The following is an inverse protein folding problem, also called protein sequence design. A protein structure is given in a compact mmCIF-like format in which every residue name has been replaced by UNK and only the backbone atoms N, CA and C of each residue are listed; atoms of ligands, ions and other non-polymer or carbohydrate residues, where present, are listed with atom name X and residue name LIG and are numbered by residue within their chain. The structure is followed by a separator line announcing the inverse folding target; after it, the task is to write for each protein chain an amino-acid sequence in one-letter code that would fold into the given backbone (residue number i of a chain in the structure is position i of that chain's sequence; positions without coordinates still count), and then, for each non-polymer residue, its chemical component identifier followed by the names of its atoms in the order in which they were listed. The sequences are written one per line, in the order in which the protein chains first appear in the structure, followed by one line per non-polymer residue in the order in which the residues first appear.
data_IF_596143593990
#
_entry.id   IF_596143593990
#
_cell.length_a   1.000
_cell.length_b   1.000
_cell.length_c   1.000
_cell.angle_alpha   90.00
_cell.angle_beta   90.00
_cell.angle_gamma   90.00
#
_symmetry.space_group_name_H-M   'P 1'
#
loop_
_entity.id
_entity.type
_entity.pdbx_description
1 polymer ?
#
# COMPACT_ATOMS: atom_id res chain seq x y z
N UNK A 1 25.62 42.51 -47.46
CA UNK A 1 24.85 42.69 -46.61
C UNK A 1 24.24 41.33 -46.15
N UNK A 2 24.40 40.20 -47.50
CA UNK A 2 23.12 38.55 -46.98
C UNK A 2 23.81 37.94 -46.61
N UNK A 3 24.80 38.09 -45.86
CA UNK A 3 25.45 36.97 -44.99
C UNK A 3 24.89 36.76 -43.83
N UNK A 4 24.37 37.60 -42.91
CA UNK A 4 24.20 37.74 -41.79
C UNK A 4 22.62 37.55 -41.40
N UNK A 5 22.22 37.37 -42.16
CA UNK A 5 20.53 37.13 -42.03
C UNK A 5 20.68 35.32 -41.88
N UNK A 6 21.36 34.68 -42.64
CA UNK A 6 20.96 33.23 -42.78
C UNK A 6 21.50 32.58 -41.28
N UNK A 7 22.16 33.41 -40.73
CA UNK A 7 22.71 32.61 -39.14
C UNK A 7 21.69 33.31 -38.17
N UNK A 8 20.69 34.17 -38.30
CA UNK A 8 20.01 34.22 -37.59
C UNK A 8 18.64 33.36 -37.43
N UNK A 9 18.43 32.79 -38.45
CA UNK A 9 17.28 31.75 -38.75
C UNK A 9 17.58 30.16 -38.16
N UNK A 10 19.10 29.80 -37.96
CA UNK A 10 19.21 28.74 -37.56
C UNK A 10 19.19 28.23 -35.90
N UNK A 11 19.81 29.77 -35.17
CA UNK A 11 19.60 30.52 -33.92
C UNK A 11 18.10 30.20 -33.31
N UNK A 12 17.33 30.76 -34.02
CA UNK A 12 16.22 30.69 -33.52
C UNK A 12 15.26 29.29 -34.09
N UNK A 13 15.15 28.71 -35.11
CA UNK A 13 14.67 26.87 -34.50
C UNK A 13 15.80 25.98 -33.62
N UNK A 14 16.76 26.07 -33.21
CA UNK A 14 17.10 25.63 -31.65
C UNK A 14 16.07 26.12 -30.25
N UNK A 15 16.37 27.48 -30.86
CA UNK A 15 15.26 27.61 -29.02
C UNK A 15 13.74 27.78 -29.37
N UNK A 16 13.33 28.00 -30.21
CA UNK A 16 12.21 27.33 -30.25
C UNK A 16 11.67 25.44 -30.21
N UNK A 17 12.93 24.64 -30.44
CA UNK A 17 12.66 23.26 -30.88
C UNK A 17 12.77 23.08 -28.74
N UNK A 18 13.77 23.69 -28.17
CA UNK A 18 13.77 23.81 -26.95
C UNK A 18 12.84 24.50 -25.69
N UNK A 19 12.21 25.43 -26.39
CA UNK A 19 10.89 26.25 -25.46
C UNK A 19 9.74 25.04 -25.87
N UNK A 20 9.77 24.51 -26.88
CA UNK A 20 8.30 23.67 -27.20
C UNK A 20 8.56 22.35 -26.42
N UNK A 21 9.67 22.11 -26.30
CA UNK A 21 9.98 20.52 -25.14
C UNK A 21 9.55 21.09 -23.95
N UNK A 22 10.61 22.20 -23.56
CA UNK A 22 10.31 22.55 -22.05
C UNK A 22 8.35 22.76 -21.52
N UNK A 23 8.35 23.54 -22.49
CA UNK A 23 6.93 24.04 -22.36
C UNK A 23 5.72 22.50 -22.23
N UNK A 24 6.26 21.55 -23.58
CA UNK A 24 5.52 20.17 -23.01
C UNK A 24 5.85 19.44 -22.05
N UNK A 25 6.97 19.38 -21.50
CA UNK A 25 7.92 18.69 -19.90
C UNK A 25 6.67 19.20 -18.52
N UNK A 26 6.87 20.57 -18.67
CA UNK A 26 6.45 21.56 -17.83
C UNK A 26 4.68 21.40 -17.75
N UNK A 27 4.14 21.45 -19.10
CA UNK A 27 2.60 21.06 -19.21
C UNK A 27 2.44 18.86 -18.33
N UNK A 28 3.29 18.28 -19.17
CA UNK A 28 3.28 16.71 -18.68
C UNK A 28 3.52 16.82 -17.02
N UNK A 29 4.03 17.66 -16.61
CA UNK A 29 4.19 17.62 -15.39
C UNK A 29 3.19 18.16 -14.42
N UNK A 30 2.40 18.62 -14.60
CA UNK A 30 0.99 19.31 -14.12
C UNK A 30 0.04 17.76 -14.01
N UNK A 31 -0.42 17.53 -14.95
CA UNK A 31 -1.49 16.45 -15.44
C UNK A 31 -0.99 14.98 -14.13
N UNK A 32 0.46 14.66 -14.58
CA UNK A 32 0.58 13.78 -13.56
C UNK A 32 1.08 14.10 -11.87
N UNK A 33 0.89 15.35 -11.81
CA UNK A 33 0.75 16.01 -10.17
C UNK A 33 -0.43 15.68 -10.36
N UNK A 34 -1.65 15.84 -10.71
CA UNK A 34 -2.76 15.87 -10.64
C UNK A 34 -3.45 14.22 -9.74
N UNK A 35 -2.51 13.42 -10.69
CA UNK A 35 -2.72 11.78 -9.84
C UNK A 35 -2.30 11.53 -8.26
N UNK A 36 -1.52 12.42 -7.97
CA UNK A 36 -0.64 12.55 -6.41
C UNK A 36 0.17 11.24 -6.58
N UNK A 37 -0.63 10.30 -5.10
CA UNK A 37 0.38 9.28 -4.68
C UNK A 37 -0.95 7.89 -4.69
N UNK A 38 -1.80 8.35 -5.59
CA UNK A 38 -3.23 7.42 -5.40
C UNK A 38 -2.64 6.69 -6.68
N UNK A 39 -2.44 5.01 -6.45
CA UNK A 39 -2.43 3.68 -7.59
C UNK A 39 -3.65 4.54 -8.74
N UNK A 40 -3.11 4.42 -9.97
CA UNK A 40 -3.67 4.73 -10.79
C UNK A 40 -3.98 3.84 -12.21
N UNK A 41 -5.06 3.19 -12.75
CA UNK A 41 -5.21 2.17 -13.91
C UNK A 41 -4.57 2.93 -15.30
N UNK A 42 -4.61 1.82 -16.18
CA UNK A 42 -3.87 2.23 -17.53
C UNK A 42 -4.62 3.27 -18.35
N UNK A 43 -6.48 3.12 -17.87
CA UNK A 43 -7.40 3.64 -18.14
C UNK A 43 -7.39 5.26 -17.73
N UNK A 44 -7.17 5.68 -16.76
CA UNK A 44 -7.29 6.73 -15.78
C UNK A 44 -5.91 7.45 -16.18
N UNK A 45 -4.72 7.07 -16.95
CA UNK A 45 -3.91 7.83 -17.09
C UNK A 45 -3.93 7.96 -18.99
N UNK A 46 -4.81 7.54 -19.49
CA UNK A 46 -4.87 7.29 -21.13
C UNK A 46 -6.49 8.68 -21.38
N UNK A 47 -6.99 8.69 -19.99
CA UNK A 47 -7.96 10.13 -19.83
C UNK A 47 -7.60 11.22 -19.55
N UNK A 48 -6.05 11.48 -19.39
CA UNK A 48 -5.64 12.43 -19.13
C UNK A 48 -5.12 12.69 -19.96
N UNK A 49 -5.19 12.23 -21.51
CA UNK A 49 -4.50 12.60 -22.59
C UNK A 49 -5.50 12.12 -24.05
N UNK A 50 -6.37 13.15 -24.24
CA UNK A 50 -7.95 12.83 -24.76
C UNK A 50 -7.50 12.62 -26.33
N UNK A 51 -6.54 13.93 -26.50
CA UNK A 51 -6.43 14.18 -27.49
C UNK A 51 -5.26 13.52 -28.41
N UNK A 52 -4.79 12.43 -28.03
CA UNK A 52 -3.87 11.22 -28.53
C UNK A 52 -4.70 10.03 -28.74
N UNK A 53 -4.20 9.99 -30.43
CA UNK A 53 -4.85 8.76 -31.47
C UNK A 53 -4.50 7.46 -30.79
N UNK A 54 -3.30 7.46 -29.68
CA UNK A 54 -2.84 6.11 -29.24
C UNK A 54 -2.01 6.22 -27.80
N UNK A 55 -3.23 6.48 -26.84
CA UNK A 55 -3.48 6.31 -25.85
C UNK A 55 -2.19 5.96 -25.31
N UNK A 56 -2.32 4.59 -25.48
CA UNK A 56 -1.27 3.23 -24.80
C UNK A 56 0.12 3.24 -25.16
N UNK A 57 0.10 4.27 -26.02
CA UNK A 57 2.16 4.35 -26.65
C UNK A 57 2.32 5.50 -25.98
N UNK A 58 1.10 6.35 -24.96
CA UNK A 58 2.00 7.63 -24.24
C UNK A 58 1.96 6.83 -22.81
N UNK A 59 1.24 6.08 -22.67
CA UNK A 59 1.55 5.30 -21.07
C UNK A 59 2.81 4.53 -21.17
N UNK A 60 3.08 3.94 -21.91
CA UNK A 60 4.80 2.90 -22.26
C UNK A 60 5.31 4.03 -21.90
N UNK A 61 5.55 4.68 -23.04
CA UNK A 61 6.34 6.19 -23.15
C UNK A 61 7.02 6.67 -21.51
N UNK A 62 5.68 6.92 -21.19
CA UNK A 62 5.62 8.07 -19.60
C UNK A 62 6.61 6.80 -18.57
N UNK A 63 6.55 4.93 -18.57
CA UNK A 63 6.76 4.46 -17.53
C UNK A 63 8.73 4.06 -18.50
N UNK A 64 9.07 4.31 -19.96
CA UNK A 64 10.40 4.78 -20.16
C UNK A 64 11.17 5.90 -19.69
N UNK A 65 10.55 6.91 -19.38
CA UNK A 65 10.85 8.01 -19.25
C UNK A 65 11.14 8.32 -17.77
N UNK A 66 10.42 7.41 -17.04
CA UNK A 66 10.18 7.20 -15.33
C UNK A 66 9.21 7.69 -14.74
N UNK A 67 8.48 9.05 -15.57
CA UNK A 67 7.54 9.84 -15.09
C UNK A 67 6.64 8.70 -14.13
N UNK A 68 6.34 7.93 -14.39
CA UNK A 68 5.39 6.66 -13.86
C UNK A 68 6.30 5.40 -13.36
N UNK A 69 5.65 4.53 -12.35
CA UNK A 69 6.47 3.26 -11.60
C UNK A 69 5.17 2.47 -12.01
N UNK A 70 5.43 1.17 -12.75
CA UNK A 70 3.96 0.30 -12.89
C UNK A 70 4.29 -0.41 -11.65
N UNK A 71 3.35 -0.79 -10.95
CA UNK A 71 3.39 -1.74 -9.81
C UNK A 71 2.57 -3.21 -10.33
N UNK A 72 1.91 -3.13 -11.02
CA UNK A 72 1.47 -4.69 -11.92
C UNK A 72 1.13 -4.18 -13.46
N UNK A 73 0.67 -4.66 -13.77
CA UNK A 73 0.07 -4.79 -15.31
C UNK A 73 -1.54 -4.09 -15.21
N UNK A 74 -1.31 -2.71 -15.90
CA UNK A 74 -2.43 -2.20 -15.82
C UNK A 74 -2.54 -1.59 -14.31
N UNK A 75 -1.58 -1.08 -13.81
CA UNK A 75 -1.65 -0.20 -12.50
C UNK A 75 -0.29 0.54 -12.65
N UNK A 76 -0.17 1.66 -12.32
CA UNK A 76 0.06 2.68 -12.26
C UNK A 76 0.87 3.62 -11.04
N UNK A 77 1.93 4.28 -10.46
CA UNK A 77 1.99 5.23 -9.44
C UNK A 77 2.61 6.24 -10.15
N UNK A 78 2.47 7.66 -9.71
CA UNK A 78 2.93 9.18 -10.39
C UNK A 78 4.58 8.67 -9.40
N UNK A 79 5.80 9.10 -10.09
CA UNK A 79 7.09 8.67 -9.32
C UNK A 79 7.51 9.96 -8.79
N UNK A 80 8.03 9.46 -7.50
CA UNK A 80 7.96 10.33 -6.68
C UNK A 80 8.68 11.67 -6.91
N UNK A 81 10.10 11.45 -7.73
CA UNK A 81 11.15 12.67 -8.08
C UNK A 81 10.31 13.26 -8.91
N UNK A 82 9.10 13.24 -9.64
CA UNK A 82 8.66 13.85 -10.65
C UNK A 82 7.40 14.84 -9.78
N UNK A 83 6.77 13.77 -8.77
CA UNK A 83 5.40 13.88 -8.11
C UNK A 83 5.73 15.30 -6.41
N UNK A 84 7.08 14.99 -6.27
CA UNK A 84 7.95 15.47 -5.31
C UNK A 84 6.89 14.86 -3.89
N UNK A 85 5.73 14.22 -4.20
CA UNK A 85 4.97 13.41 -3.21
C UNK A 85 5.13 12.31 -2.75
N UNK A 86 6.00 11.59 -1.62
CA UNK A 86 5.79 10.41 -0.91
C UNK A 86 4.96 9.71 -1.40
N UNK A 87 5.00 8.40 -1.41
CA UNK A 87 4.21 7.76 -2.36
C UNK A 87 3.63 6.36 -0.51
N UNK A 88 2.71 6.27 -0.34
CA UNK A 88 2.17 5.60 0.90
C UNK A 88 2.10 4.09 0.51
N UNK A 89 2.70 3.22 1.18
CA UNK A 89 2.53 1.79 1.02
C UNK A 89 1.53 1.15 1.28
N UNK A 90 0.62 1.78 2.18
CA UNK A 90 -0.28 1.49 2.72
C UNK A 90 -1.58 1.50 1.80
N UNK A 91 -1.52 3.00 1.22
CA UNK A 91 -2.49 3.06 -0.38
C UNK A 91 -2.41 2.01 -1.25
N UNK A 92 -1.16 2.15 -1.65
CA UNK A 92 -0.68 0.70 -2.51
C UNK A 92 -0.98 -0.57 -2.48
N UNK A 93 -0.88 -1.15 -1.25
CA UNK A 93 -1.51 -2.27 -0.73
C UNK A 93 -2.43 -2.66 -0.97
N UNK A 94 -3.83 -1.54 -0.46
CA UNK A 94 -4.91 -1.93 -0.97
C UNK A 94 -5.67 -1.42 -2.35
N UNK A 95 -4.68 -1.11 -3.05
CA UNK A 95 -4.87 -1.20 -4.48
C UNK A 95 -4.34 -2.40 -5.47
N UNK A 96 -3.65 -3.15 -5.03
CA UNK A 96 -2.58 -3.53 -5.44
C UNK A 96 -3.24 -4.82 -5.63
N UNK A 97 -4.44 -5.36 -4.58
CA UNK A 97 -5.53 -6.25 -5.00
C UNK A 97 -6.43 -6.57 -4.09
N UNK A 98 -7.19 -5.22 -4.44
CA UNK A 98 -8.39 -5.21 -3.95
C UNK A 98 -9.69 -6.49 -3.73
N UNK A 99 -10.59 -6.63 -3.05
CA UNK A 99 -10.33 -6.23 -1.51
C UNK A 99 -9.95 -6.58 -0.65
N UNK A 100 -8.61 -5.76 0.01
CA UNK A 100 -8.08 -6.21 0.83
C UNK A 100 -7.60 -5.03 1.85
N UNK A 101 -7.02 -5.49 2.73
CA UNK A 101 -7.35 -4.45 4.14
C UNK A 101 -5.64 -4.82 4.77
N UNK A 102 -4.71 -3.61 5.30
CA UNK A 102 -3.08 -4.11 5.82
C UNK A 102 -3.68 -4.78 7.27
N UNK A 103 -2.47 -5.33 7.74
CA UNK A 103 -3.07 -6.48 9.00
C UNK A 103 -1.56 -7.10 9.52
N UNK A 104 -1.52 -8.09 10.66
CA UNK A 104 -0.76 -8.44 10.81
C UNK A 104 0.33 -7.99 11.60
N UNK A 105 1.90 -8.33 11.28
CA UNK A 105 2.99 -7.45 11.54
C UNK A 105 2.52 -5.94 10.77
N UNK A 106 2.81 -5.62 10.38
CA UNK A 106 2.55 -4.35 9.15
C UNK A 106 1.30 -3.43 9.75
N UNK A 107 -0.03 -4.29 10.48
CA UNK A 107 -0.61 -3.23 10.87
C UNK A 107 -0.28 -2.99 12.22
N UNK A 108 -0.02 -3.93 13.54
CA UNK A 108 1.01 -3.79 14.33
C UNK A 108 2.05 -2.76 14.54
N UNK A 109 2.47 -2.58 13.59
CA UNK A 109 3.88 -1.64 13.44
C UNK A 109 3.59 -0.48 13.19
N UNK A 110 2.53 -0.25 12.27
CA UNK A 110 1.62 1.15 12.59
C UNK A 110 1.42 1.98 13.14
N UNK A 111 0.84 1.01 14.03
CA UNK A 111 0.47 1.08 15.81
C UNK A 111 1.22 1.93 16.73
N UNK A 112 2.62 1.31 16.79
CA UNK A 112 3.78 1.26 17.47
C UNK A 112 3.84 0.16 18.30
N UNK A 113 2.84 -1.01 18.37
CA UNK A 113 2.94 -2.09 19.09
C UNK A 113 3.82 -2.51 19.59
N UNK A 114 4.81 -3.28 18.10
CA UNK A 114 6.09 -3.89 17.66
C UNK A 114 7.03 -3.50 17.69
N UNK A 115 8.23 -3.31 18.04
CA UNK A 115 9.63 -2.69 17.27
C UNK A 115 10.14 -2.87 16.16
N UNK A 116 9.78 -4.31 15.77
CA UNK A 116 10.33 -4.85 14.24
C UNK A 116 10.16 -3.96 13.53
N UNK A 117 11.24 -3.73 12.36
CA UNK A 117 11.05 -3.06 10.83
C UNK A 117 10.12 -4.51 10.03
N UNK A 118 9.45 -3.96 9.65
CA UNK A 118 8.39 -4.70 8.49
C UNK A 118 8.59 -4.09 7.03
N UNK A 119 9.84 -5.06 6.70
CA UNK A 119 9.92 -5.11 4.82
C UNK A 119 9.19 -5.34 3.80
N UNK A 120 8.00 -6.32 4.07
CA UNK A 120 7.10 -6.76 3.46
C UNK A 120 6.01 -6.43 4.13
N UNK A 121 4.99 -5.30 3.12
CA UNK A 121 3.47 -5.26 3.56
C UNK A 121 2.74 -5.84 3.72
N UNK A 122 1.43 -7.00 4.25
CA UNK A 122 0.72 -7.73 5.05
C UNK A 122 -0.17 -7.34 5.18
N UNK A 123 -0.97 -7.82 3.69
CA UNK A 123 -2.10 -7.46 3.42
C UNK A 123 -3.11 -8.47 3.92
N UNK A 124 -4.24 -8.95 4.51
CA UNK A 124 -5.55 -9.41 4.05
C UNK A 124 -6.23 -9.55 3.10
N UNK A 125 -6.97 -10.31 2.47
CA UNK A 125 -7.70 -10.53 1.53
C UNK A 125 -8.70 -11.91 1.12
N UNK A 126 -9.92 -11.28 0.59
CA UNK A 126 -11.21 -12.90 0.38
C UNK A 126 -10.64 -13.75 -0.98
N UNK A 127 -9.35 -12.66 -1.57
CA UNK A 127 -9.10 -13.86 -2.79
C UNK A 127 -7.95 -14.57 -2.48
N UNK A 128 -7.45 -15.47 -3.08
CA UNK A 128 -6.30 -16.28 -3.29
C UNK A 128 -5.04 -15.88 -2.30
N UNK A 129 -4.39 -16.35 -1.34
CA UNK A 129 -2.80 -15.70 -1.45
C UNK A 129 -2.44 -15.52 -2.41
N UNK A 130 -1.62 -14.44 -2.82
CA UNK A 130 -0.63 -14.18 -3.70
C UNK A 130 0.36 -12.78 -2.71
N UNK A 131 1.63 -13.11 -3.59
CA UNK A 131 2.50 -11.49 -3.37
C UNK A 131 2.93 -11.35 -4.57
N UNK A 132 3.45 -9.95 -4.20
CA UNK A 132 3.81 -8.85 -5.82
C UNK A 132 4.86 -8.22 -5.14
N UNK A 133 5.95 -8.47 -5.99
CA UNK A 133 7.22 -7.83 -5.75
C UNK A 133 7.26 -6.43 -6.91
N UNK A 134 7.27 -5.39 -6.39
CA UNK A 134 7.18 -4.10 -7.05
C UNK A 134 8.41 -3.53 -6.73
N UNK A 135 8.75 -2.33 -7.75
CA UNK A 135 9.64 -1.45 -7.37
C UNK A 135 9.39 -0.53 -6.52
N UNK A 136 8.65 -0.07 -5.88
CA UNK A 136 8.21 0.54 -4.50
C UNK A 136 8.26 -0.40 -3.49
N UNK A 137 8.18 -1.60 -3.44
CA UNK A 137 8.32 -2.16 -1.86
C UNK A 137 7.51 -4.05 -2.29
N UNK A 138 7.41 -5.07 -1.35
CA UNK A 138 6.99 -6.09 -1.40
C UNK A 138 5.93 -6.28 -0.53
N UNK A 139 4.30 -6.84 -1.17
CA UNK A 139 3.47 -6.49 -0.66
C UNK A 139 3.18 -8.75 -0.69
N UNK A 140 2.33 -8.60 0.03
CA UNK A 140 2.07 -9.85 0.53
C UNK A 140 0.26 -9.88 1.35
N UNK A 141 0.07 -11.32 0.39
CA UNK A 141 -1.83 -11.07 0.53
C UNK A 141 -1.99 -12.56 1.19
N UNK A 142 -2.57 -12.96 2.72
CA UNK A 142 -3.11 -13.73 3.04
C UNK A 142 -4.33 -13.69 2.91
N UNK A 143 -4.91 -14.99 2.69
CA UNK A 143 -6.05 -15.52 2.43
C UNK A 143 -7.12 -15.21 3.95
N UNK A 144 -8.44 -14.89 4.22
CA UNK A 144 -9.16 -14.74 4.98
C UNK A 144 -10.52 -14.98 4.61
N UNK A 145 -11.38 -16.19 5.53
CA UNK A 145 -12.64 -16.32 4.90
C UNK A 145 -13.75 -14.74 5.16
N UNK A 146 -14.61 -14.75 3.65
CA UNK A 146 -15.70 -13.83 3.85
C UNK A 146 -16.07 -13.08 5.58
N UNK A 147 -16.36 -14.10 6.35
CA UNK A 147 -17.18 -13.83 7.57
C UNK A 147 -16.27 -12.63 8.72
N UNK A 148 -15.08 -13.64 8.50
CA UNK A 148 -13.65 -12.88 9.56
C UNK A 148 -13.37 -11.42 8.75
N UNK A 149 -13.51 -10.98 7.59
CA UNK A 149 -13.31 -10.11 6.70
C UNK A 149 -13.32 -8.34 7.41
N UNK A 150 -15.08 -8.55 7.59
CA UNK A 150 -15.40 -6.92 8.36
C UNK A 150 -14.79 -6.80 9.47
N UNK A 151 -14.62 -7.90 10.37
CA UNK A 151 -14.41 -7.47 11.59
C UNK A 151 -13.22 -6.70 12.12
N UNK A 152 -13.17 -5.79 12.93
CA UNK A 152 -12.40 -4.44 13.14
C UNK A 152 -11.08 -4.24 12.03
N UNK A 153 -12.15 -4.34 11.25
CA UNK A 153 -11.43 -3.46 9.73
C UNK A 153 -11.90 -2.14 9.78
N UNK A 154 -10.78 -1.19 9.88
CA UNK A 154 -10.83 0.36 9.89
C UNK A 154 -10.49 1.41 8.64
N UNK A 155 -11.00 2.36 8.43
CA UNK A 155 -10.86 3.19 7.59
C UNK A 155 -9.94 4.04 8.07
N UNK A 156 -8.42 4.62 8.11
CA UNK A 156 -7.77 5.00 8.36
C UNK A 156 -7.41 6.49 7.34
N UNK A 157 -7.47 7.69 7.37
CA UNK A 157 -7.56 9.17 6.68
C UNK A 157 -5.88 9.43 6.85
N UNK A 158 -5.53 9.77 5.87
CA UNK A 158 -3.85 10.40 6.18
C UNK A 158 -3.62 11.01 4.75
N UNK A 159 -3.14 12.49 4.45
CA UNK A 159 -2.65 13.06 3.63
C UNK A 159 -3.40 13.15 2.24
N UNK A 160 -5.41 13.50 2.50
CA UNK A 160 -5.91 13.30 1.67
C UNK A 160 -6.07 11.92 1.24
N UNK A 161 -6.15 10.95 1.35
CA UNK A 161 -6.21 9.51 1.02
C UNK A 161 -6.74 8.31 2.44
N UNK A 162 -7.29 7.50 2.09
CA UNK A 162 -8.08 6.26 2.58
C UNK A 162 -7.72 5.63 2.68
N UNK A 163 -7.09 4.50 3.69
CA UNK A 163 -6.66 3.34 3.37
C UNK A 163 -7.60 2.17 4.33
N UNK A 164 -7.33 1.11 4.10
CA UNK A 164 -8.07 -0.04 5.00
C UNK A 164 -7.12 -0.79 5.82
N UNK A 165 -7.23 -0.84 7.13
CA UNK A 165 -6.32 -1.27 7.90
C UNK A 165 -7.01 -1.91 8.89
N UNK A 166 -6.37 -3.51 9.62
CA UNK A 166 -7.22 -3.45 10.80
C UNK A 166 -6.95 -3.17 12.01
N UNK A 167 -8.05 -3.10 12.97
CA UNK A 167 -7.59 -2.76 14.56
C UNK A 167 -6.22 -3.20 15.22
N UNK A 168 -5.44 -2.74 15.97
CA UNK A 168 -4.38 -4.04 16.62
C UNK A 168 -5.10 -5.26 17.18
N UNK A 169 -6.71 -5.16 17.66
CA UNK A 169 -6.75 -6.97 17.93
C UNK A 169 -6.92 -7.11 16.94
N UNK A 170 -7.98 -7.20 15.94
CA UNK A 170 -7.90 -7.58 14.41
C UNK A 170 -6.42 -8.29 14.11
N UNK A 171 -5.66 -7.21 14.11
CA UNK A 171 -4.09 -7.68 12.85
C UNK A 171 -3.40 -8.81 14.32
N UNK A 172 -3.72 -8.31 15.38
CA UNK A 172 -2.68 -9.63 16.43
C UNK A 172 -3.69 -11.13 15.92
N UNK A 173 -4.95 -11.22 16.13
CA UNK A 173 -5.58 -12.41 15.70
C UNK A 173 -5.17 -13.06 14.37
N UNK A 174 -5.58 -12.53 13.14
CA UNK A 174 -4.87 -12.22 12.09
C UNK A 174 -3.26 -12.92 11.59
N UNK A 175 -2.35 -12.40 12.46
CA UNK A 175 -1.17 -12.64 12.75
C UNK A 175 -0.88 -14.24 13.27
N UNK A 176 -1.94 -14.54 14.48
CA UNK A 176 -1.70 -15.39 15.06
C UNK A 176 -2.27 -17.10 14.10
N UNK A 177 -3.43 -16.32 13.56
CA UNK A 177 -4.28 -17.37 12.48
C UNK A 177 -3.34 -17.73 11.11
N UNK A 178 -2.40 -17.24 10.86
CA UNK A 178 -1.79 -17.63 9.50
C UNK A 178 -0.06 -17.85 10.18
N UNK A 179 0.25 -17.30 10.78
CA UNK A 179 1.27 -18.24 11.95
C UNK A 179 1.52 -20.08 11.76
N UNK A 180 1.79 -20.67 11.20
CA UNK A 180 2.20 -21.96 11.19
C UNK A 180 2.65 -22.46 12.45
N UNK A 181 3.65 -22.01 12.98
CA UNK A 181 4.34 -22.66 14.06
C UNK A 181 3.65 -21.92 15.48
N UNK A 182 2.92 -20.77 15.45
CA UNK A 182 2.02 -20.27 16.64
C UNK A 182 1.10 -21.05 17.32
N UNK A 183 0.71 -21.80 18.36
CA UNK A 183 -0.06 -22.26 18.79
C UNK A 183 -0.30 -22.56 20.51
N UNK A 184 -1.60 -21.10 20.84
CA UNK A 184 -1.04 -20.85 22.33
C UNK A 184 -2.44 -21.44 22.65
N UNK A 185 -1.58 -22.72 23.46
CA UNK A 185 -2.64 -24.02 24.48
C UNK A 185 -2.55 -23.14 25.74
N UNK A 186 -1.51 -22.89 26.83
CA UNK A 186 -1.40 -22.45 27.38
C UNK A 186 -1.37 -20.90 28.05
N UNK A 187 -1.39 -20.28 29.10
CA UNK A 187 -1.15 -19.12 29.11
C UNK A 187 0.06 -18.38 29.41
N UNK A 188 1.20 -19.33 29.38
CA UNK A 188 2.43 -19.24 29.83
C UNK A 188 3.27 -19.06 28.22
N UNK A 189 2.23 -19.79 27.06
CA UNK A 189 2.67 -19.55 25.47
C UNK A 189 2.15 -18.16 25.03
N UNK A 190 1.31 -17.48 25.68
CA UNK A 190 0.84 -16.46 25.17
C UNK A 190 1.38 -15.25 25.51
N UNK A 191 2.19 -15.46 27.24
CA UNK A 191 3.21 -14.36 27.88
C UNK A 191 4.81 -14.60 27.11
N UNK A 192 5.00 -15.43 26.79
CA UNK A 192 6.19 -15.69 25.64
C UNK A 192 6.24 -15.45 24.33
N UNK A 193 4.81 -15.88 24.17
CA UNK A 193 4.86 -15.17 22.29
C UNK A 193 4.97 -13.80 22.38
N UNK A 194 4.02 -13.02 23.36
CA UNK A 194 3.80 -11.67 23.38
C UNK A 194 5.09 -10.90 23.47
N UNK A 195 6.20 -11.16 24.21
CA UNK A 195 6.50 -10.50 24.85
C UNK A 195 8.16 -10.79 24.66
N UNK A 196 8.27 -12.29 24.03
CA UNK A 196 9.71 -12.41 23.44
C UNK A 196 9.74 -12.45 22.34
N UNK A 197 8.74 -13.60 21.47
CA UNK A 197 8.56 -13.35 19.75
C UNK A 197 8.11 -12.27 19.23
N UNK A 198 6.80 -11.64 19.57
CA UNK A 198 6.59 -10.60 18.95
C UNK A 198 7.15 -9.01 19.53
N UNK A 199 7.51 -9.15 20.97
CA UNK A 199 8.12 -7.91 21.91
C UNK A 199 6.75 -6.80 22.01
N UNK A 200 5.65 -7.12 21.74
CA UNK A 200 4.10 -6.57 21.83
C UNK A 200 4.22 -5.94 23.02
N UNK A 201 4.26 -4.27 23.06
CA UNK A 201 3.56 -3.43 23.95
C UNK A 201 2.98 -4.04 25.06
N UNK A 202 3.19 -3.84 25.99
CA UNK A 202 2.17 -4.82 27.17
C UNK A 202 0.63 -3.45 27.83
N UNK A 203 1.48 -2.79 27.68
CA UNK A 203 0.82 -1.69 27.93
C UNK A 203 -0.63 -1.32 27.23
N UNK A 204 -0.01 -1.76 25.92
CA UNK A 204 -0.90 -1.39 25.11
C UNK A 204 -1.95 -2.57 24.90
N UNK A 205 -1.71 -3.67 24.93
CA UNK A 205 -2.33 -5.17 24.95
C UNK A 205 -3.30 -5.07 25.66
N UNK A 206 -3.30 -4.82 26.90
CA UNK A 206 -4.14 -4.48 28.05
C UNK A 206 -4.92 -3.77 27.86
N UNK A 207 -5.12 -2.56 27.02
CA UNK A 207 -6.29 -1.73 26.31
C UNK A 207 -6.94 -2.40 25.02
N UNK A 208 -6.47 -3.12 24.98
CA UNK A 208 -7.46 -3.71 23.56
C UNK A 208 -9.05 -4.65 23.78
N UNK A 209 -9.66 -3.88 22.75
CA UNK A 209 -11.30 -4.48 22.94
C UNK A 209 -11.19 -5.79 23.13
N UNK A 210 -11.79 -6.22 24.30
CA UNK A 210 -11.97 -7.70 24.29
C UNK A 210 -12.94 -8.27 23.18
N UNK A 211 -13.71 -7.20 22.79
CA UNK A 211 -15.40 -7.87 21.95
C UNK A 211 -14.74 -8.56 20.26
N UNK A 212 -14.15 -7.61 19.73
CA UNK A 212 -12.73 -8.10 18.12
C UNK A 212 -12.61 -9.22 18.48
N UNK A 213 -12.07 -10.03 19.83
CA UNK A 213 -11.62 -11.25 19.65
C UNK A 213 -12.73 -12.19 19.95
N UNK A 214 -13.60 -11.94 20.76
CA UNK A 214 -15.17 -12.79 20.68
C UNK A 214 -15.64 -12.48 19.66
N UNK A 215 -15.59 -11.91 18.52
CA UNK A 215 -16.10 -11.63 17.48
C UNK A 215 -15.52 -13.09 16.63
N UNK A 216 -14.30 -12.22 16.71
CA UNK A 216 -13.40 -12.95 15.92
C UNK A 216 -13.11 -14.70 16.50
N UNK A 217 -13.60 -14.79 16.89
CA UNK A 217 -13.54 -16.39 17.85
C UNK A 217 -14.66 -17.29 17.00
N UNK A 218 -15.59 -16.50 16.69
CA UNK A 218 -16.51 -17.42 16.19
C UNK A 218 -17.00 -17.66 14.75
N UNK A 219 -15.55 -17.05 14.14
CA UNK A 219 -15.40 -17.31 12.56
C UNK A 219 -14.27 -17.59 12.09
N UNK A 220 -13.34 -16.78 12.69
CA UNK A 220 -11.63 -17.19 12.62
C UNK A 220 -10.99 -18.36 12.66
N UNK A 221 -9.82 -18.35 11.65
CA UNK A 221 -9.25 -19.68 11.99
C UNK A 221 -8.55 -19.60 13.80
N UNK A 222 -7.81 -20.87 14.00
CA UNK A 222 -7.33 -21.17 15.47
C UNK A 222 -7.98 -20.49 16.56
N UNK A 223 -9.45 -20.85 16.95
CA UNK A 223 -10.37 -20.12 17.75
C UNK A 223 -9.94 -20.30 19.21
N UNK A 224 -9.32 -21.84 19.27
CA UNK A 224 -8.72 -21.90 20.51
C UNK A 224 -7.71 -21.33 21.10
N UNK A 225 -6.48 -20.84 20.15
CA UNK A 225 -5.42 -19.81 20.58
C UNK A 225 -5.29 -18.55 20.77
N UNK A 226 -6.62 -17.85 20.15
CA UNK A 226 -7.25 -17.07 19.94
C UNK A 226 -8.15 -16.53 21.28
N UNK A 227 -9.27 -17.55 21.68
CA UNK A 227 -9.65 -17.46 23.24
C UNK A 227 -8.77 -17.95 24.54
N UNK A 228 -7.00 -18.41 24.37
CA UNK A 228 -6.35 -18.51 25.28
C UNK A 228 -6.09 -16.69 25.55
N UNK A 229 -5.43 -16.51 24.41
CA UNK A 229 -5.21 -15.09 24.11
C UNK A 229 -6.05 -14.20 25.07
N UNK A 230 -7.34 -14.23 24.68
CA UNK A 230 -8.61 -13.52 25.68
C UNK A 230 -8.57 -13.71 26.81
N UNK A 231 -8.55 -14.92 27.49
CA UNK A 231 -8.25 -14.96 28.72
C UNK A 231 -7.22 -14.39 29.24
N UNK A 232 -6.51 -14.69 28.89
CA UNK A 232 -4.87 -13.95 28.98
C UNK A 232 -5.33 -12.28 29.52
N UNK A 233 -5.97 -11.72 28.52
CA UNK A 233 -5.50 -10.13 28.13
C UNK A 233 -7.40 -10.05 29.58
N UNK A 234 -8.26 -10.78 30.07
CA UNK A 234 -8.79 -10.78 31.28
C UNK A 234 -8.32 -11.16 32.42
N UNK A 235 -7.30 -11.39 32.61
CA UNK A 235 -6.41 -11.52 34.09
C UNK A 235 -6.06 -10.25 34.87
#
# INVERSE_FOLDING_TARGET
PYRRQRQMCIRDRFYFFYCSNYCYICSMDRQLTEIGTIPVTTSIIESLYPELKSANKKVTWLEKQGFIIRLKRGLYVANPKHSGKTLSSELIANHLYAPSYISMSTALRYYGLIPEAVYVHQSMTVKHSRSFQTPVGCYDYKHISKMAFPIGVRSMYKDNYAFLIASPEKALCDLIANSSQVNLRYMKDVETYLEQDIRMDMDEFNKMDKTIFEDYIKVGKKADSISTLLKFLRR
#
